data_IF_447212839979
#
_entry.id   IF_447212839979
#
_cell.length_a   1.000
_cell.length_b   1.000
_cell.length_c   1.000
_cell.angle_alpha   90.00
_cell.angle_beta   90.00
_cell.angle_gamma   90.00
#
_symmetry.space_group_name_H-M   'P 1'
#
loop_
_entity.id
_entity.type
_entity.pdbx_description
1 polymer ?
#
# COMPACT_ATOMS: atom_id res chain seq x y z
N UNK A 1 -17.64 -4.21 -19.77
CA UNK A 1 -17.95 -3.07 -18.95
C UNK A 1 -16.52 -2.63 -18.98
N UNK A 2 -15.91 -1.90 -19.62
CA UNK A 2 -14.82 -0.93 -19.35
C UNK A 2 -14.63 0.57 -19.11
N UNK A 3 -14.27 0.83 -17.90
CA UNK A 3 -14.76 2.78 -17.80
C UNK A 3 -12.95 3.40 -18.36
N UNK A 4 -12.91 3.91 -19.49
CA UNK A 4 -12.19 5.22 -19.61
C UNK A 4 -11.84 6.21 -18.26
N UNK A 5 -10.72 6.69 -17.77
CA UNK A 5 -10.78 7.91 -17.57
C UNK A 5 -9.88 8.61 -18.47
N UNK A 6 -10.74 9.85 -18.30
CA UNK A 6 -10.53 11.01 -19.38
C UNK A 6 -9.11 12.33 -19.24
N UNK A 7 -8.16 12.24 -20.08
CA UNK A 7 -6.76 13.37 -19.52
C UNK A 7 -7.13 15.26 -19.68
N UNK A 8 -7.92 15.46 -18.71
CA UNK A 8 -7.86 16.62 -18.97
C UNK A 8 -6.68 17.16 -18.93
N UNK A 9 -6.48 17.81 -20.06
CA UNK A 9 -5.72 19.31 -20.48
C UNK A 9 -5.81 20.45 -19.81
N UNK A 10 -5.11 21.53 -19.58
CA UNK A 10 -6.00 23.00 -18.67
C UNK A 10 -4.50 23.93 -19.94
N UNK A 11 -4.71 24.30 -20.56
CA UNK A 11 -4.54 25.32 -20.97
C UNK A 11 -4.69 26.82 -20.22
N UNK A 12 -4.03 27.45 -19.91
CA UNK A 12 -4.38 28.97 -20.41
C UNK A 12 -2.92 29.57 -19.46
N UNK A 13 -2.65 30.91 -20.49
CA UNK A 13 -1.30 31.75 -20.48
C UNK A 13 -1.41 32.35 -19.18
N UNK A 14 0.06 32.53 -18.77
CA UNK A 14 0.78 33.79 -18.52
C UNK A 14 2.30 33.98 -19.61
N UNK A 15 2.16 34.64 -20.69
CA UNK A 15 3.09 34.67 -21.73
C UNK A 15 4.08 35.89 -20.78
N UNK A 16 5.64 35.88 -20.79
CA UNK A 16 6.67 36.83 -20.82
C UNK A 16 6.97 36.63 -18.87
N UNK A 17 7.96 35.65 -19.15
CA UNK A 17 9.31 35.35 -18.23
C UNK A 17 9.98 34.23 -18.12
N UNK A 18 9.31 33.15 -18.83
CA UNK A 18 9.76 31.66 -18.26
C UNK A 18 11.13 31.58 -19.43
N UNK A 19 11.03 31.89 -20.72
CA UNK A 19 11.21 31.78 -22.30
C UNK A 19 12.93 31.89 -21.98
N UNK A 20 13.32 32.94 -21.11
CA UNK A 20 14.87 33.40 -20.90
C UNK A 20 15.72 32.41 -19.92
N UNK A 21 14.87 31.67 -18.84
CA UNK A 21 15.37 30.76 -18.33
C UNK A 21 15.71 29.12 -19.05
N UNK A 22 15.05 28.91 -20.05
CA UNK A 22 15.21 27.53 -20.47
C UNK A 22 16.61 27.90 -21.72
N UNK A 23 16.63 28.47 -21.86
CA UNK A 23 17.78 28.93 -23.05
C UNK A 23 19.33 28.95 -22.51
N UNK A 24 19.44 29.03 -20.88
CA UNK A 24 20.65 29.39 -20.26
C UNK A 24 21.10 27.84 -19.17
N UNK A 25 19.43 27.04 -19.29
CA UNK A 25 19.61 25.64 -18.63
C UNK A 25 19.99 24.49 -19.88
N UNK A 26 20.23 24.54 -21.45
CA UNK A 26 20.51 24.01 -21.53
C UNK A 26 22.31 23.95 -22.67
N UNK A 27 22.44 25.18 -21.84
CA UNK A 27 24.20 24.68 -22.56
C UNK A 27 25.07 24.19 -20.67
N UNK A 28 24.13 24.30 -20.13
CA UNK A 28 24.97 23.63 -18.40
C UNK A 28 24.59 22.68 -18.85
N UNK A 29 23.63 21.50 -19.42
CA UNK A 29 23.05 20.30 -19.30
C UNK A 29 24.19 19.46 -20.35
N UNK A 30 24.93 20.26 -21.17
CA UNK A 30 25.99 19.66 -22.28
C UNK A 30 27.51 19.46 -21.29
N UNK A 31 28.16 20.25 -20.61
CA UNK A 31 29.16 20.04 -19.85
C UNK A 31 29.22 18.70 -18.65
N UNK A 32 27.64 18.35 -18.14
CA UNK A 32 28.16 17.69 -16.75
C UNK A 32 27.74 16.27 -17.46
N UNK A 33 27.74 15.60 -18.92
CA UNK A 33 28.15 14.46 -19.27
C UNK A 33 29.16 13.82 -19.49
N UNK A 34 30.18 14.60 -19.33
CA UNK A 34 31.35 13.96 -18.96
C UNK A 34 31.67 13.12 -17.42
N UNK A 35 31.17 13.67 -16.91
CA UNK A 35 30.94 13.37 -15.68
C UNK A 35 30.29 12.00 -14.88
N UNK A 36 29.61 11.31 -15.86
CA UNK A 36 29.50 10.04 -15.01
C UNK A 36 28.24 9.92 -14.25
N UNK A 37 27.63 10.82 -14.21
CA UNK A 37 26.41 10.86 -13.08
C UNK A 37 25.38 10.17 -13.71
N UNK A 38 24.89 8.98 -14.16
CA UNK A 38 23.61 8.74 -14.21
C UNK A 38 22.28 9.45 -13.65
N UNK A 39 21.66 10.00 -14.09
CA UNK A 39 20.53 10.62 -13.08
C UNK A 39 19.71 9.04 -12.29
N UNK A 40 20.14 9.20 -11.07
CA UNK A 40 19.93 7.89 -10.03
C UNK A 40 18.25 8.34 -10.36
N UNK A 41 17.64 6.88 -10.66
CA UNK A 41 16.30 6.50 -10.92
C UNK A 41 16.11 6.65 -9.13
N UNK A 42 15.18 7.43 -8.38
CA UNK A 42 14.84 7.12 -7.37
C UNK A 42 13.78 6.29 -7.72
N UNK A 43 13.88 5.42 -6.76
CA UNK A 43 12.39 4.55 -7.34
C UNK A 43 11.68 4.59 -5.89
N UNK A 44 10.44 5.12 -6.01
CA UNK A 44 9.46 5.77 -4.74
C UNK A 44 9.49 4.19 -3.80
N UNK A 45 9.35 4.52 -2.39
CA UNK A 45 9.51 3.79 -1.78
C UNK A 45 7.66 3.30 -1.81
N UNK A 46 7.15 2.07 -1.68
CA UNK A 46 5.90 1.44 -1.68
C UNK A 46 5.77 0.46 -1.05
N UNK A 47 5.01 0.82 0.42
CA UNK A 47 4.48 -0.31 1.12
C UNK A 47 3.44 -0.66 1.31
N UNK A 48 2.79 -2.03 0.78
CA UNK A 48 2.08 -2.24 0.31
C UNK A 48 1.58 -3.56 0.70
N UNK A 49 0.31 -4.30 1.27
CA UNK A 49 0.41 -5.93 1.90
C UNK A 49 -1.05 -6.19 1.07
N UNK A 50 -1.37 -8.01 0.98
CA UNK A 50 -2.05 -8.12 -0.01
C UNK A 50 -2.63 -9.62 1.11
N UNK A 51 -3.77 -9.35 1.04
CA UNK A 51 -4.18 -10.89 1.88
C UNK A 51 -4.60 -11.66 0.87
N UNK A 52 -4.06 -13.07 1.21
CA UNK A 52 -4.08 -14.35 0.44
C UNK A 52 -4.74 -15.21 0.28
N UNK A 53 -5.52 -14.98 1.91
CA UNK A 53 -6.39 -16.21 2.80
C UNK A 53 -6.66 -15.97 3.95
N UNK A 54 -7.90 -16.32 4.24
CA UNK A 54 -8.69 -16.05 5.37
C UNK A 54 -9.91 -17.16 6.19
N UNK A 55 -9.64 -17.06 7.31
CA UNK A 55 -10.54 -17.95 8.33
C UNK A 55 -11.36 -17.22 9.66
N UNK A 56 -12.50 -17.39 9.27
CA UNK A 56 -13.97 -18.22 8.24
C UNK A 56 -14.06 -17.02 7.19
N UNK A 57 -13.65 -17.50 6.06
CA UNK A 57 -14.44 -17.24 4.65
C UNK A 57 -15.78 -17.09 4.23
N UNK A 58 -16.21 -17.96 5.40
CA UNK A 58 -17.93 -17.31 5.03
C UNK A 58 -18.27 -17.43 6.48
N UNK A 59 -19.61 -16.97 6.59
CA UNK A 59 -20.61 -16.82 8.43
C UNK A 59 -20.53 -18.61 8.80
N UNK A 60 -20.15 -18.01 10.22
CA UNK A 60 -20.30 -19.20 10.78
C UNK A 60 -21.04 -19.02 12.11
N UNK A 61 -21.84 -19.49 12.95
CA UNK A 61 -22.15 -20.12 14.17
C UNK A 61 -21.06 -20.00 15.19
N UNK A 62 -21.36 -19.25 16.15
CA UNK A 62 -20.52 -19.66 17.32
C UNK A 62 -21.48 -19.27 18.44
N UNK A 63 -20.87 -20.68 19.05
CA UNK A 63 -22.29 -20.45 20.54
C UNK A 63 -22.31 -19.73 21.55
N UNK A 64 -22.78 -18.71 22.27
CA UNK A 64 -22.16 -17.47 23.43
C UNK A 64 -21.43 -18.56 24.34
N UNK A 65 -20.29 -18.10 24.75
CA UNK A 65 -19.28 -18.08 25.40
C UNK A 65 -18.53 -19.17 24.97
N UNK A 66 -18.52 -19.48 23.87
CA UNK A 66 -17.51 -19.85 23.69
C UNK A 66 -16.52 -19.48 22.76
N UNK A 67 -15.26 -19.51 22.50
CA UNK A 67 -14.44 -19.37 21.24
C UNK A 67 -14.08 -19.74 19.92
N UNK A 68 -13.30 -18.75 18.95
CA UNK A 68 -13.44 -19.26 17.66
C UNK A 68 -12.29 -18.36 17.37
N UNK A 69 -11.60 -19.63 15.96
CA UNK A 69 -10.11 -19.38 15.66
C UNK A 69 -10.22 -17.99 14.54
N UNK A 70 -9.55 -17.35 14.32
CA UNK A 70 -9.50 -15.94 13.16
C UNK A 70 -8.38 -16.73 12.71
N UNK A 71 -8.03 -16.49 11.33
CA UNK A 71 -6.98 -16.64 10.61
C UNK A 71 -6.86 -15.57 9.36
N UNK A 72 -5.72 -15.19 8.70
CA UNK A 72 -5.34 -14.19 8.09
C UNK A 72 -3.67 -14.38 7.16
N UNK A 73 -3.97 -14.89 5.84
CA UNK A 73 -2.30 -15.12 5.33
C UNK A 73 -2.47 -13.26 4.82
N UNK A 74 -0.99 -13.19 4.77
CA UNK A 74 -0.92 -11.47 4.22
C UNK A 74 0.56 -11.65 3.08
N UNK A 75 0.85 -10.79 2.19
CA UNK A 75 1.87 -10.97 1.37
C UNK A 75 2.52 -9.73 1.39
N UNK A 76 3.46 -9.29 1.85
CA UNK A 76 4.11 -8.14 1.56
C UNK A 76 4.25 -7.71 -0.08
N UNK A 77 3.52 -6.63 -0.77
CA UNK A 77 4.05 -6.67 -2.19
C UNK A 77 4.31 -5.15 -2.80
N UNK A 78 4.87 -4.64 -1.42
CA UNK A 78 5.60 -2.93 -1.77
C UNK A 78 6.80 -3.97 -1.55
N UNK A 79 8.26 -2.63 -2.18
CA UNK A 79 9.21 -2.60 -2.55
C UNK A 79 10.42 -2.59 -1.28
N UNK A 80 9.74 -2.59 -0.03
CA UNK A 80 10.48 -2.09 1.09
C UNK A 80 9.93 -2.93 2.11
N UNK A 81 10.52 -3.29 3.05
CA UNK A 81 10.10 -4.44 4.36
C UNK A 81 9.76 -3.22 5.26
N UNK A 82 8.59 -3.61 5.92
CA UNK A 82 7.71 -3.12 6.96
C UNK A 82 6.91 -3.80 8.10
N UNK A 83 6.72 -2.95 9.23
CA UNK A 83 5.68 -3.50 9.73
C UNK A 83 4.39 -3.22 9.70
N UNK A 84 3.50 -4.26 9.31
CA UNK A 84 1.66 -3.81 9.46
C UNK A 84 1.12 -4.32 10.85
N UNK A 85 0.25 -3.82 10.68
CA UNK A 85 -1.08 -4.19 11.84
C UNK A 85 -2.41 -4.96 11.21
N UNK A 86 -2.21 -6.31 11.52
CA UNK A 86 -3.43 -6.97 11.56
C UNK A 86 -4.29 -6.65 12.34
N UNK A 87 -6.18 -6.77 11.78
CA UNK A 87 -6.99 -6.61 12.62
C UNK A 87 -7.88 -7.67 11.88
N UNK A 88 -8.90 -7.54 13.34
CA UNK A 88 -10.68 -8.25 12.69
C UNK A 88 -11.59 -7.73 13.68
N UNK A 89 -12.81 -7.68 12.58
CA UNK A 89 -13.63 -6.85 13.69
C UNK A 89 -14.85 -8.00 13.49
N UNK A 90 -15.64 -8.45 14.61
CA UNK A 90 -16.58 -8.76 14.57
C UNK A 90 -17.60 -8.35 14.77
N UNK A 91 -18.87 -8.97 14.01
CA UNK A 91 -20.23 -8.13 14.19
C UNK A 91 -21.44 -9.12 14.10
N UNK A 92 -22.47 -8.83 14.86
CA UNK A 92 -23.45 -9.76 14.84
C UNK A 92 -24.34 -9.48 13.88
N UNK A 93 -25.23 -10.69 13.69
CA UNK A 93 -26.83 -10.39 12.49
C UNK A 93 -27.30 -9.11 12.54
N UNK A 94 -27.33 -8.34 13.54
CA UNK A 94 -27.69 -6.77 13.66
C UNK A 94 -26.86 -5.73 13.13
N UNK A 95 -25.84 -5.91 12.27
CA UNK A 95 -24.72 -5.22 12.20
C UNK A 95 -24.16 -4.13 13.06
N UNK A 96 -24.31 -4.77 14.06
CA UNK A 96 -23.16 -4.04 15.61
C UNK A 96 -22.10 -4.61 15.67
N UNK A 97 -20.45 -3.96 15.54
CA UNK A 97 -20.03 -4.32 16.01
C UNK A 97 -19.68 -4.98 17.45
N UNK A 98 -19.42 -6.25 17.56
CA UNK A 98 -19.24 -6.70 18.95
C UNK A 98 -17.70 -7.19 19.89
N UNK A 99 -16.60 -6.49 18.55
CA UNK A 99 -15.44 -6.60 19.31
C UNK A 99 -14.52 -6.80 18.05
N UNK A 100 -13.29 -5.87 18.42
CA UNK A 100 -12.55 -5.53 17.51
C UNK A 100 -10.85 -5.92 17.90
N UNK A 101 -10.48 -6.58 17.43
CA UNK A 101 -8.70 -7.17 17.91
C UNK A 101 -7.94 -7.00 16.87
N UNK A 102 -6.29 -5.91 16.87
CA UNK A 102 -5.70 -6.27 15.87
C UNK A 102 -4.13 -6.34 17.10
N UNK A 103 -3.16 -6.61 15.88
CA UNK A 103 -1.64 -7.01 16.31
C UNK A 103 -0.90 -6.81 15.48
N UNK A 104 0.04 -5.79 16.00
CA UNK A 104 1.25 -5.61 15.18
C UNK A 104 2.29 -6.67 14.67
N UNK A 105 2.60 -6.56 14.08
CA UNK A 105 3.63 -7.78 13.71
C UNK A 105 5.10 -7.26 13.31
N UNK A 106 5.69 -8.15 14.89
CA UNK A 106 6.56 -7.84 15.91
C UNK A 106 8.14 -7.82 14.99
N UNK A 107 8.18 -7.98 13.65
CA UNK A 107 8.95 -7.97 12.34
C UNK A 107 8.64 -7.45 11.57
N UNK A 108 9.65 -6.70 10.76
CA UNK A 108 9.90 -5.99 9.91
C UNK A 108 9.73 -7.58 8.43
N UNK A 109 8.72 -7.03 7.92
CA UNK A 109 8.90 -8.41 6.46
C UNK A 109 9.14 -7.83 4.91
N UNK A 110 9.71 -8.04 4.71
CA UNK A 110 10.62 -8.14 3.71
C UNK A 110 9.67 -8.48 2.32
N UNK A 111 9.30 -7.91 1.34
CA UNK A 111 9.17 -8.15 -0.05
C UNK A 111 9.42 -8.94 -0.65
N UNK A 112 9.09 -10.13 -1.54
CA UNK A 112 7.81 -11.07 -1.77
C UNK A 112 8.14 -11.53 -0.17
N UNK A 113 7.15 -11.92 0.69
CA UNK A 113 7.63 -12.87 1.38
C UNK A 113 5.99 -12.80 1.71
N UNK A 114 5.48 -13.79 2.44
CA UNK A 114 4.40 -14.95 3.31
C UNK A 114 4.48 -14.69 4.20
N UNK A 115 3.10 -14.45 4.93
CA UNK A 115 3.23 -14.71 7.16
C UNK A 115 1.29 -15.08 7.04
N UNK A 116 1.33 -16.03 8.39
CA UNK A 116 0.17 -16.14 8.45
C UNK A 116 -0.11 -15.84 10.19
N UNK A 117 -1.24 -15.31 10.21
CA UNK A 117 -1.40 -14.64 11.12
C UNK A 117 -2.83 -15.32 12.06
N UNK A 118 -2.72 -16.21 13.14
CA UNK A 118 -3.93 -16.77 13.86
C UNK A 118 -3.85 -15.96 15.32
N UNK A 119 -5.53 -16.42 15.10
CA UNK A 119 -5.84 -16.11 16.68
C UNK A 119 -6.69 -16.41 17.07
N UNK A 120 -7.22 -16.38 18.34
CA UNK A 120 -8.49 -16.75 19.27
C UNK A 120 -8.83 -15.89 19.90
N UNK A 121 -10.65 -15.98 19.05
CA UNK A 121 -11.21 -14.71 19.49
C UNK A 121 -11.86 -15.65 20.57
N UNK A 122 -11.95 -14.82 22.15
CA UNK A 122 -13.51 -15.25 23.13
C UNK A 122 -13.94 -14.80 23.23
#
# INVERSE_FOLDING_TARGET
MGAAIETGRVTHGKKSRIDRICALALVGSIIMSMLGVSPGIVNATTISARIDNYYPNTPIEVRVGSSTTISSTFTNIGNSAWNFIAGATVWNSNGNQVANYSTTLSTPFSPPSKQRLAGIIL
#
